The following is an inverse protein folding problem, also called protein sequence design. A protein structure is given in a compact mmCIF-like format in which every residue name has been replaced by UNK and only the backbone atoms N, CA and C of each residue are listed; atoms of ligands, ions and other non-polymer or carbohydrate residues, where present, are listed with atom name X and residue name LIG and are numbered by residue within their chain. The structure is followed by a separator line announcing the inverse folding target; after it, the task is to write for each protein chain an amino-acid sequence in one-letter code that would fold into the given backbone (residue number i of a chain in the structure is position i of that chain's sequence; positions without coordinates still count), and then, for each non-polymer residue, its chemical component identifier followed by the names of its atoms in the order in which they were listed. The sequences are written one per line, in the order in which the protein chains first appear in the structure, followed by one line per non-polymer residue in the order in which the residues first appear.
data_IF_011636060633
#
_entry.id   IF_011636060633
#
_cell.length_a   1.000
_cell.length_b   1.000
_cell.length_c   1.000
_cell.angle_alpha   90.00
_cell.angle_beta   90.00
_cell.angle_gamma   90.00
#
_symmetry.space_group_name_H-M   'P 1'
#
loop_
_entity.id
_entity.type
_entity.pdbx_description
1 polymer ?
#
# COMPACT_ATOMS: atom_id res chain seq x y z
N UNK A 1 21.85 2.76 -11.54
CA UNK A 1 20.27 2.12 -11.09
C UNK A 1 20.25 0.70 -10.80
N UNK A 2 19.88 0.51 -9.78
CA UNK A 2 19.91 -0.72 -9.45
C UNK A 2 18.41 -1.28 -9.93
N UNK A 3 18.34 -2.31 -10.76
CA UNK A 3 17.65 -3.02 -11.61
C UNK A 3 16.01 -3.39 -10.33
N UNK A 4 15.29 -2.83 -10.61
CA UNK A 4 14.27 -3.38 -9.98
C UNK A 4 13.55 -5.48 -10.06
N UNK A 5 14.33 -5.60 -10.94
CA UNK A 5 14.44 -7.47 -11.32
C UNK A 5 14.85 -8.07 -10.14
N UNK A 6 16.13 -6.94 -9.55
CA UNK A 6 16.85 -8.00 -8.78
C UNK A 6 16.05 -7.59 -7.05
N UNK A 7 15.24 -6.94 -6.53
CA UNK A 7 14.70 -6.60 -5.56
C UNK A 7 13.72 -7.91 -5.12
N UNK A 8 13.66 -7.90 -4.03
CA UNK A 8 12.42 -9.00 -3.44
C UNK A 8 10.84 -8.30 -3.95
N UNK A 9 10.31 -9.46 -3.58
CA UNK A 9 8.81 -9.28 -4.04
C UNK A 9 8.71 -8.23 -2.67
N UNK A 10 9.05 -8.67 -1.71
CA UNK A 10 8.58 -7.23 -0.81
C UNK A 10 9.15 -5.87 -1.40
N UNK A 11 10.16 -5.90 -1.28
CA UNK A 11 10.89 -4.22 -1.61
C UNK A 11 10.45 -3.64 -2.72
N UNK A 12 9.61 -4.43 -4.05
CA UNK A 12 8.93 -3.87 -4.62
C UNK A 12 7.93 -3.47 -4.82
N UNK A 13 7.18 -4.30 -3.84
CA UNK A 13 5.51 -3.77 -3.08
C UNK A 13 6.14 -2.18 -2.40
N UNK A 14 7.00 -2.82 -1.68
CA UNK A 14 7.22 -0.66 -0.63
C UNK A 14 7.62 0.27 -1.61
N UNK A 15 8.12 -0.13 -2.63
CA UNK A 15 8.63 1.05 -3.87
C UNK A 15 7.45 1.14 -4.43
N UNK A 16 6.60 0.38 -4.65
CA UNK A 16 4.88 1.02 -5.21
C UNK A 16 4.57 1.52 -4.41
N UNK A 17 3.96 1.48 -2.85
CA UNK A 17 3.64 2.31 -1.84
C UNK A 17 4.50 3.97 -2.26
N UNK A 18 5.80 3.69 -1.92
CA UNK A 18 6.40 4.80 -2.01
C UNK A 18 5.96 5.90 -3.37
N UNK A 19 5.61 4.97 -4.70
CA UNK A 19 5.58 5.75 -5.89
C UNK A 19 3.84 6.19 -5.77
N UNK A 20 3.06 5.85 -5.16
CA UNK A 20 1.23 5.98 -4.82
C UNK A 20 2.03 7.67 -3.64
N UNK A 21 2.34 7.25 -2.74
CA UNK A 21 2.56 8.54 -1.43
C UNK A 21 3.29 9.76 -2.37
N UNK A 22 4.28 9.67 -3.20
CA UNK A 22 4.99 10.74 -4.01
C UNK A 22 3.84 11.14 -4.96
N UNK A 23 3.42 10.36 -5.61
CA UNK A 23 2.49 10.48 -6.85
C UNK A 23 1.47 11.48 -5.99
N UNK A 24 1.15 11.43 -5.12
CA UNK A 24 -0.18 12.27 -4.18
C UNK A 24 0.71 13.66 -3.55
N UNK A 25 2.14 13.17 -3.04
CA UNK A 25 2.68 14.11 -1.83
C UNK A 25 3.69 15.11 -2.69
N UNK A 26 4.21 14.49 -3.47
CA UNK A 26 5.15 15.90 -4.46
C UNK A 26 4.67 16.14 -5.75
N UNK A 27 4.10 14.86 -6.78
CA UNK A 27 3.12 15.36 -8.10
C UNK A 27 2.33 16.06 -7.97
N UNK A 28 1.37 15.78 -7.04
CA UNK A 28 -0.50 16.59 -6.61
C UNK A 28 -1.20 16.60 -7.75
N UNK A 29 -1.08 15.09 -8.21
CA UNK A 29 -1.84 14.41 -9.10
C UNK A 29 -2.99 13.81 -8.09
N UNK A 30 -4.20 13.98 -8.72
CA UNK A 30 -5.64 13.98 -8.29
C UNK A 30 -6.33 12.64 -8.46
N UNK A 31 -5.17 11.32 -9.05
CA UNK A 31 -5.89 10.14 -9.02
C UNK A 31 -4.04 9.38 -9.40
N UNK A 32 -4.15 8.22 -8.90
CA UNK A 32 -3.26 7.21 -8.97
C UNK A 32 -4.20 5.72 -9.09
N UNK A 33 -3.64 5.11 -10.76
CA UNK A 33 -4.13 4.15 -11.26
C UNK A 33 -2.97 2.57 -11.41
N UNK A 34 -3.51 1.47 -10.57
CA UNK A 34 -2.59 0.84 -11.17
C UNK A 34 -2.92 -0.36 -12.25
N UNK A 35 -1.83 -0.87 -12.90
CA UNK A 35 -2.11 -1.12 -14.47
C UNK A 35 -2.85 -2.63 -14.64
N UNK A 36 -2.56 -3.26 -13.53
CA UNK A 36 -2.69 -4.68 -13.18
C UNK A 36 -3.70 -5.19 -11.58
N UNK A 37 -4.84 -5.51 -11.71
CA UNK A 37 -5.04 -5.74 -10.77
C UNK A 37 -5.11 -7.46 -10.44
N UNK A 38 -5.38 -8.05 -11.18
CA UNK A 38 -5.30 -9.57 -11.46
C UNK A 38 -4.80 -9.76 -12.93
N UNK A 39 -3.82 -11.08 -12.29
CA UNK A 39 -2.73 -11.33 -13.36
C UNK A 39 -2.83 -13.54 -12.97
N UNK A 40 -3.03 -13.75 -13.92
CA UNK A 40 -2.77 -15.41 -13.97
C UNK A 40 -1.67 -15.60 -14.22
N UNK A 41 -1.11 -16.85 -13.54
CA UNK A 41 0.04 -17.37 -13.70
C UNK A 41 -0.05 -18.74 -13.93
N UNK A 42 -0.90 -19.32 -14.81
CA UNK A 42 -1.31 -20.69 -15.38
C UNK A 42 -2.43 -20.41 -16.24
N UNK A 43 -2.41 -19.42 -17.16
CA UNK A 43 -3.48 -19.93 -18.92
C UNK A 43 -2.23 -21.29 -18.89
N UNK A 44 -3.16 -21.95 -19.70
CA UNK A 44 -2.93 -22.92 -20.80
C UNK A 44 -1.76 -22.58 -21.90
N UNK A 45 -0.46 -22.45 -21.96
CA UNK A 45 0.35 -22.00 -22.42
C UNK A 45 1.13 -20.91 -22.39
N UNK A 46 1.19 -20.26 -20.89
CA UNK A 46 2.58 -19.64 -20.17
C UNK A 46 3.90 -20.80 -20.01
N UNK A 47 4.10 -20.98 -20.71
CA UNK A 47 5.60 -21.75 -20.69
C UNK A 47 6.98 -20.73 -19.98
N UNK A 48 6.55 -19.84 -20.26
CA UNK A 48 7.79 -18.70 -20.43
C UNK A 48 7.81 -18.10 -18.86
N UNK A 49 8.80 -18.44 -18.16
CA UNK A 49 9.20 -17.98 -17.36
C UNK A 49 9.24 -16.51 -16.82
N UNK A 50 9.80 -15.88 -17.67
CA UNK A 50 9.93 -14.58 -17.83
C UNK A 50 8.72 -13.76 -17.72
N UNK A 51 7.89 -14.61 -18.62
CA UNK A 51 6.24 -13.86 -18.47
C UNK A 51 5.63 -14.09 -17.07
N UNK A 52 5.89 -15.35 -16.77
CA UNK A 52 5.17 -15.38 -15.09
C UNK A 52 6.00 -14.27 -14.23
N UNK A 53 7.26 -14.15 -14.29
CA UNK A 53 7.35 -12.85 -13.40
C UNK A 53 7.30 -11.69 -13.59
N UNK A 54 6.83 -11.20 -14.64
CA UNK A 54 6.71 -10.30 -15.26
C UNK A 54 5.00 -10.01 -14.59
N UNK A 55 4.15 -11.31 -14.78
CA UNK A 55 3.12 -11.32 -14.16
C UNK A 55 3.12 -10.84 -12.68
N UNK A 56 3.85 -11.69 -11.93
CA UNK A 56 4.14 -11.35 -10.23
C UNK A 56 4.55 -10.03 -9.69
N UNK A 57 5.01 -9.11 -11.29
CA UNK A 57 6.16 -8.10 -10.48
C UNK A 57 5.07 -6.84 -11.08
N UNK A 58 3.76 -7.14 -11.90
CA UNK A 58 2.48 -6.18 -12.14
C UNK A 58 1.70 -6.48 -11.53
N UNK A 59 1.03 -7.46 -11.24
CA UNK A 59 -0.23 -8.02 -10.53
C UNK A 59 -0.34 -7.94 -8.84
N UNK A 60 -1.30 -7.15 -8.43
CA UNK A 60 -1.80 -6.89 -7.14
C UNK A 60 -2.78 -8.53 -6.33
N UNK A 61 -3.16 -8.94 -7.46
CA UNK A 61 -3.84 -10.62 -6.89
C UNK A 61 -3.32 -11.03 -8.10
N UNK A 62 -2.81 -12.49 -7.66
CA UNK A 62 -2.45 -13.24 -8.80
C UNK A 62 -3.17 -14.77 -8.76
N UNK A 63 -3.62 -15.32 -9.63
CA UNK A 63 -4.74 -16.12 -9.94
C UNK A 63 -3.67 -17.54 -10.40
N UNK A 64 -3.55 -18.68 -9.90
CA UNK A 64 -2.82 -19.52 -10.04
C UNK A 64 -4.21 -21.38 -10.60
N UNK A 65 -4.18 -21.81 -11.33
CA UNK A 65 -5.31 -23.20 -11.80
C UNK A 65 -3.63 -23.71 -11.78
N UNK A 66 -4.06 -24.97 -10.57
CA UNK A 66 -3.22 -26.45 -10.70
C UNK A 66 -3.73 -27.39 -11.38
N UNK A 67 -3.74 -28.23 -12.08
CA UNK A 67 -4.58 -29.48 -12.17
C UNK A 67 -3.86 -30.53 -11.23
N UNK A 68 -4.71 -31.37 -10.40
CA UNK A 68 -4.92 -31.88 -9.88
C UNK A 68 -5.01 -33.16 -10.48
N UNK A 69 -4.82 -34.57 -9.92
CA UNK A 69 -5.45 -36.01 -10.70
C UNK A 69 -6.60 -35.58 -11.36
N UNK A 70 -7.88 -35.32 -10.15
CA UNK A 70 -9.15 -35.47 -10.20
C UNK A 70 -9.89 -34.13 -10.31
N UNK A 71 -9.29 -32.99 -10.13
CA UNK A 71 -9.72 -31.80 -10.16
C UNK A 71 -9.07 -30.07 -10.23
N UNK A 72 -9.62 -29.93 -10.54
CA UNK A 72 -8.98 -28.30 -11.09
C UNK A 72 -8.94 -27.22 -10.04
N UNK A 73 -7.79 -27.16 -9.71
CA UNK A 73 -7.76 -26.09 -7.96
C UNK A 73 -7.36 -24.93 -8.74
N UNK A 74 -7.81 -23.79 -7.90
CA UNK A 74 -7.70 -22.18 -8.33
C UNK A 74 -7.35 -21.45 -6.68
N UNK A 75 -5.82 -21.27 -7.30
CA UNK A 75 -5.25 -20.95 -5.83
C UNK A 75 -4.91 -19.24 -6.44
N UNK A 76 -5.64 -18.17 -5.04
CA UNK A 76 -5.52 -16.41 -5.27
C UNK A 76 -4.91 -16.26 -4.08
N UNK A 77 -4.01 -15.44 -4.25
CA UNK A 77 -2.97 -14.98 -4.07
C UNK A 77 -3.19 -13.34 -4.01
N UNK A 78 -3.38 -12.39 -2.92
CA UNK A 78 -3.14 -11.35 -2.41
C UNK A 78 -1.41 -11.12 -2.44
N UNK A 79 -1.03 -10.22 -3.23
CA UNK A 79 0.50 -9.84 -3.17
C UNK A 79 0.60 -8.85 -2.32
N UNK A 80 1.71 -8.49 -1.64
CA UNK A 80 2.32 -7.37 -0.05
C UNK A 80 1.71 -5.87 -0.99
N UNK A 81 1.65 -6.01 -2.63
CA UNK A 81 1.43 -4.98 -3.28
C UNK A 81 -0.32 -4.44 -2.74
N UNK A 82 -1.13 -5.51 -3.29
CA UNK A 82 -1.98 -5.05 -3.25
C UNK A 82 -2.78 -4.68 -1.33
N UNK A 83 -1.62 -5.25 -0.42
CA UNK A 83 -2.25 -4.76 1.06
C UNK A 83 -1.39 -3.18 1.09
N UNK A 84 -0.41 -3.17 0.26
CA UNK A 84 0.14 -1.37 0.14
C UNK A 84 -0.32 -0.68 -0.66
N UNK A 85 -1.02 -1.20 -1.76
CA UNK A 85 -2.60 -0.26 -2.66
C UNK A 85 -3.41 -0.19 -1.45
N UNK A 86 -4.13 -1.44 -0.84
CA UNK A 86 -5.05 -1.34 0.03
C UNK A 86 -5.01 0.24 1.03
N UNK A 87 -3.74 0.26 1.60
CA UNK A 87 -3.55 1.31 2.63
C UNK A 87 -4.26 2.84 2.35
N UNK A 88 -4.08 3.27 0.80
CA UNK A 88 -4.62 4.27 0.13
C UNK A 88 -5.85 3.88 0.07
N UNK A 89 -6.48 3.07 -0.72
CA UNK A 89 -8.04 2.40 -1.67
C UNK A 89 -8.78 2.01 -0.77
N UNK A 90 -8.66 1.62 0.89
CA UNK A 90 -9.66 1.58 1.54
C UNK A 90 -9.72 2.47 2.02
N UNK A 91 -9.15 3.45 2.84
CA UNK A 91 -9.44 4.86 3.34
C UNK A 91 -9.56 6.29 2.74
N UNK A 92 -8.40 6.32 1.83
CA UNK A 92 -9.16 7.59 0.91
C UNK A 92 -9.74 7.35 -0.23
N UNK A 93 -11.54 8.20 -0.24
CA UNK A 93 -12.12 7.78 -0.93
C UNK A 93 -12.31 8.99 -1.95
N UNK A 94 -13.25 8.08 -3.03
CA UNK A 94 -13.46 9.45 -4.14
C UNK A 94 -14.18 10.40 -3.32
N UNK A 95 -13.85 12.03 -3.61
CA UNK A 95 -14.33 13.46 -3.07
C UNK A 95 -13.13 13.53 -1.58
N UNK A 96 -12.36 12.64 -1.58
CA UNK A 96 -11.26 13.31 -0.59
C UNK A 96 -10.41 14.37 -0.97
N UNK A 97 -9.83 15.46 -0.46
CA UNK A 97 -8.96 16.07 -0.68
C UNK A 97 -7.63 16.24 0.09
N UNK A 98 -6.62 16.23 -0.91
CA UNK A 98 -5.15 15.90 -0.63
C UNK A 98 -4.77 17.47 0.70
N UNK A 99 -4.48 17.14 1.56
CA UNK A 99 -4.00 18.26 1.98
C UNK A 99 -2.24 18.08 2.94
N UNK A 100 -1.78 19.20 3.17
CA UNK A 100 -0.48 19.47 2.95
C UNK A 100 -0.46 19.00 4.23
N UNK A 101 0.71 18.42 4.39
CA UNK A 101 1.47 18.23 5.97
C UNK A 101 2.84 18.73 6.10
N UNK A 102 3.37 19.47 7.22
CA UNK A 102 4.64 19.61 7.24
C UNK A 102 5.12 18.29 7.84
N UNK A 103 6.44 17.99 7.70
CA UNK A 103 6.67 16.75 8.45
C UNK A 103 8.11 17.78 8.52
N UNK A 104 9.01 17.04 9.48
CA UNK A 104 10.73 17.53 9.63
C UNK A 104 11.20 16.11 9.23
N UNK A 105 11.08 15.34 8.44
CA UNK A 105 11.03 14.28 7.92
C UNK A 105 11.08 13.89 6.44
N UNK A 106 11.61 13.58 5.81
CA UNK A 106 11.62 13.31 4.49
C UNK A 106 10.61 12.10 4.10
N UNK A 107 10.43 11.39 5.46
CA UNK A 107 9.39 10.16 4.85
C UNK A 107 8.42 10.14 4.18
N UNK A 108 8.34 10.12 3.19
CA UNK A 108 6.67 9.84 2.10
C UNK A 108 5.80 9.73 2.81
N UNK A 109 4.72 10.81 3.33
CA UNK A 109 3.43 10.87 3.36
C UNK A 109 2.84 11.53 2.98
N UNK A 110 1.19 11.09 2.81
CA UNK A 110 0.44 12.33 2.26
C UNK A 110 -1.29 11.88 3.39
N UNK A 111 -1.67 12.83 3.46
CA UNK A 111 -2.94 13.53 4.22
C UNK A 111 -4.30 13.88 3.17
N UNK A 112 -5.37 13.50 3.19
CA UNK A 112 -6.46 13.71 3.02
C UNK A 112 -7.63 14.27 4.04
N UNK A 113 -8.51 14.89 3.23
CA UNK A 113 -9.74 15.45 4.27
C UNK A 113 -11.06 14.64 3.74
N UNK A 114 -12.10 14.40 4.28
CA UNK A 114 -12.97 13.94 3.37
C UNK A 114 -13.82 15.19 3.08
N UNK A 115 -14.61 14.90 2.17
CA UNK A 115 -15.88 16.28 1.97
C UNK A 115 -16.29 17.25 2.69
N UNK A 116 -17.19 16.06 3.74
CA UNK A 116 -17.90 17.00 4.89
C UNK A 116 -16.98 17.10 5.76
N UNK A 117 -15.53 16.94 5.91
CA UNK A 117 -14.48 17.34 7.27
C UNK A 117 -14.27 16.25 8.08
N UNK A 118 -14.96 15.43 8.31
CA UNK A 118 -15.20 14.62 9.68
C UNK A 118 -14.55 13.74 9.72
N UNK A 119 -13.24 13.47 8.58
CA UNK A 119 -12.36 12.17 8.37
C UNK A 119 -11.20 13.00 7.60
N UNK A 120 -10.42 12.65 8.78
CA UNK A 120 -8.89 13.08 8.01
C UNK A 120 -8.01 11.82 8.27
N UNK A 121 -7.29 11.20 7.01
CA UNK A 121 -6.40 9.70 6.68
C UNK A 121 -5.11 10.44 6.21
N UNK A 122 -4.16 10.32 7.13
CA UNK A 122 -3.11 9.57 6.93
C UNK A 122 -2.51 8.34 6.50
N UNK A 123 -1.37 8.63 5.19
CA UNK A 123 -0.75 7.43 5.18
C UNK A 123 0.62 7.62 4.90
N UNK A 124 1.11 6.65 5.93
CA UNK A 124 2.97 7.06 6.19
C UNK A 124 3.95 5.92 5.45
N UNK A 125 4.93 5.94 4.85
CA UNK A 125 5.37 4.68 3.91
C UNK A 125 6.94 5.10 4.48
N UNK A 126 7.28 4.53 5.38
CA UNK A 126 8.41 4.56 6.16
C UNK A 126 9.18 2.75 5.38
N UNK A 127 10.27 3.60 4.36
CA UNK A 127 10.85 2.88 3.94
C UNK A 127 12.20 2.24 4.34
N UNK A 128 12.88 3.21 5.13
CA UNK A 128 13.68 2.96 5.90
C UNK A 128 14.54 1.73 6.57
N UNK A 129 15.69 1.63 7.06
CA UNK A 129 15.56 0.77 7.88
C UNK A 129 15.59 0.31 9.54
N UNK A 130 14.73 1.72 9.79
CA UNK A 130 14.76 2.01 11.21
C UNK A 130 13.10 2.35 11.31
N UNK A 131 12.71 2.46 12.44
CA UNK A 131 11.61 1.94 12.79
C UNK A 131 11.45 3.83 13.49
N UNK A 132 10.11 3.94 12.82
CA UNK A 132 9.86 5.75 12.93
C UNK A 132 9.16 5.88 14.02
N UNK A 133 9.24 7.14 15.20
CA UNK A 133 8.14 7.40 15.93
C UNK A 133 7.58 8.93 15.32
N UNK A 134 6.58 9.03 15.25
CA UNK A 134 5.88 10.00 14.82
C UNK A 134 4.70 10.48 15.71
N UNK A 135 4.71 11.53 16.02
CA UNK A 135 3.56 12.24 16.71
C UNK A 135 2.80 13.60 15.79
N UNK A 136 1.41 12.79 16.08
CA UNK A 136 0.28 13.91 14.87
C UNK A 136 0.25 14.39 15.82
N UNK A 137 0.30 16.04 15.21
CA UNK A 137 -0.08 17.51 16.04
C UNK A 137 -1.31 17.84 15.13
N UNK A 138 -2.40 18.23 15.02
CA UNK A 138 -3.54 18.55 14.37
C UNK A 138 -4.55 19.67 15.01
N UNK A 139 -5.23 20.26 14.66
CA UNK A 139 -5.88 21.29 14.92
C UNK A 139 -7.86 20.64 14.73
N UNK A 140 -7.34 19.26 14.91
CA UNK A 140 -9.10 18.40 14.28
C UNK A 140 -9.64 17.84 15.08
N UNK A 141 -9.38 17.66 16.39
CA UNK A 141 -9.80 17.01 17.32
C UNK A 141 -10.71 15.81 17.50
N UNK A 142 -9.88 14.99 16.59
CA UNK A 142 -10.65 14.17 16.54
C UNK A 142 -11.31 13.06 18.17
N UNK A 143 -12.56 12.53 17.57
CA UNK A 143 -12.98 11.70 19.02
C UNK A 143 -12.87 10.13 18.88
N UNK A 144 -12.30 9.91 17.30
CA UNK A 144 -11.88 8.45 16.96
C UNK A 144 -10.50 8.34 16.37
N UNK A 145 -9.73 7.72 16.56
CA UNK A 145 -8.09 7.36 15.97
C UNK A 145 -8.33 5.86 16.02
N UNK A 146 -8.13 5.53 15.09
CA UNK A 146 -7.81 4.08 13.65
C UNK A 146 -6.80 4.29 13.43
N UNK A 147 -5.44 3.41 13.43
CA UNK A 147 -4.47 3.03 13.13
C UNK A 147 -4.33 1.46 12.21
N UNK A 148 -4.00 1.44 11.17
CA UNK A 148 -3.48 0.09 10.40
C UNK A 148 -2.09 -0.38 9.46
N UNK A 149 -1.86 -0.88 9.46
CA UNK A 149 -0.28 -1.25 9.29
C UNK A 149 -0.18 -2.42 8.33
N UNK A 150 0.24 -2.53 7.49
CA UNK A 150 1.16 -3.44 6.43
C UNK A 150 2.81 -3.40 6.34
N UNK A 151 3.46 -4.51 7.31
CA UNK A 151 4.70 -4.88 6.93
C UNK A 151 4.78 -6.49 6.71
N UNK A 152 6.46 -6.67 6.87
CA UNK A 152 6.24 -8.20 6.59
C UNK A 152 5.30 -9.47 6.93
N UNK A 153 5.09 -9.08 8.30
CA UNK A 153 3.83 -9.61 9.04
C UNK A 153 2.97 -9.63 9.11
N UNK A 154 2.26 -8.74 8.81
CA UNK A 154 0.85 -7.58 8.77
C UNK A 154 0.30 -7.31 7.50
N UNK A 155 -0.76 -7.17 7.17
CA UNK A 155 -1.83 -7.01 6.16
C UNK A 155 -2.70 -5.99 5.86
N UNK A 156 -2.25 -5.14 6.33
CA UNK A 156 -3.15 -4.02 6.57
C UNK A 156 -4.38 -4.04 7.34
N UNK A 157 -3.42 -4.66 9.21
CA UNK A 157 -4.14 -4.95 9.82
C UNK A 157 -4.26 -3.80 11.21
N UNK A 158 -4.98 -3.86 11.97
CA UNK A 158 -5.50 -2.73 12.86
C UNK A 158 -4.13 -2.63 14.09
N UNK A 159 -3.59 -1.76 14.62
CA UNK A 159 -2.28 -1.20 15.16
C UNK A 159 -2.81 0.22 15.98
N UNK A 160 -2.08 -0.09 17.21
CA UNK A 160 -2.23 1.08 18.25
C UNK A 160 -0.96 2.42 17.62
N UNK A 161 -2.09 3.65 17.52
CA UNK A 161 -1.15 4.58 16.96
C UNK A 161 0.04 5.20 17.65
N UNK A 162 0.58 4.75 18.85
CA UNK A 162 1.25 4.86 20.24
C UNK A 162 2.21 3.86 19.70
N UNK A 163 2.18 3.08 18.61
CA UNK A 163 3.51 1.77 18.71
C UNK A 163 4.02 2.36 17.20
N UNK A 164 5.77 2.29 17.60
CA UNK A 164 6.61 2.72 16.10
C UNK A 164 5.96 2.22 15.08
N UNK A 165 6.04 3.03 13.84
CA UNK A 165 6.24 2.06 12.97
C UNK A 165 7.14 1.56 12.25
N UNK A 166 7.08 0.48 11.92
CA UNK A 166 8.28 -0.65 11.78
C UNK A 166 8.94 -0.16 10.89
N UNK A 167 10.15 -0.24 10.55
CA UNK A 167 10.68 -0.31 8.71
C UNK A 167 10.48 -1.09 7.71
N UNK A 168 10.70 -0.91 6.85
CA UNK A 168 9.88 -1.06 5.35
C UNK A 168 8.59 -1.38 5.61
N UNK A 169 7.52 -0.57 6.03
CA UNK A 169 5.99 -0.53 6.37
C UNK A 169 5.44 0.62 5.65
N UNK A 170 3.95 0.54 5.73
CA UNK A 170 2.91 1.36 5.60
C UNK A 170 1.99 1.45 6.67
N UNK A 171 1.50 2.32 7.06
CA UNK A 171 1.23 2.77 8.27
C UNK A 171 -0.09 3.68 7.64
N UNK A 172 -1.90 3.29 7.81
CA UNK A 172 -2.52 4.43 7.16
C UNK A 172 -3.09 5.03 8.81
N UNK A 173 -3.47 6.27 9.64
CA UNK A 173 -4.11 6.50 10.81
C UNK A 173 -5.36 7.35 10.20
N UNK A 174 -6.57 7.42 10.73
CA UNK A 174 -7.46 7.94 10.40
C UNK A 174 -8.09 8.76 11.77
N UNK A 175 -8.24 9.77 11.67
CA UNK A 175 -8.99 10.53 12.54
C UNK A 175 -10.24 10.98 12.11
N UNK A 176 -11.17 10.74 13.04
CA UNK A 176 -12.47 11.21 12.82
C UNK A 176 -13.43 11.91 14.29
N UNK A 177 -14.12 12.76 13.66
CA UNK A 177 -15.01 13.62 14.67
C UNK A 177 -16.11 12.86 14.73
#
# INVERSE_FOLDING_TARGET
EMCIRDRSEYDKALLAAQYIDMTFSKAEANAFFWWGLVYSLAPSGITNPNVRQKHRDEGLVLVEEKRGANNLQKYVERTKKYFFFKQFANFVKPGYTRIKVDSPTETPLSAFISSDKKSVVVVVTNSSNKPLKMKFENSFEPAIVEAYQTDPNRNCEPVSILSAIPSKSVRTVIFKK
#
